data_IF_467182445232
#
_entry.id   IF_467182445232
#
_cell.length_a   1.000
_cell.length_b   1.000
_cell.length_c   1.000
_cell.angle_alpha   90.00
_cell.angle_beta   90.00
_cell.angle_gamma   90.00
#
_symmetry.space_group_name_H-M   'P 1'
#
loop_
_entity.id
_entity.type
_entity.pdbx_description
1 polymer ?
#
# COMPACT_ATOMS: atom_id res chain seq x y z
N UNK A 1 -29.68 -2.37 65.97
CA UNK A 1 -29.30 -2.97 64.58
C UNK A 1 -28.27 -2.43 63.98
N UNK A 2 -27.24 -3.26 63.42
CA UNK A 2 -25.88 -2.73 63.31
C UNK A 2 -26.18 -2.13 61.85
N UNK A 3 -25.86 -1.19 61.97
CA UNK A 3 -25.95 0.42 60.47
C UNK A 3 -24.44 0.06 59.54
N UNK A 4 -23.80 -1.06 59.97
CA UNK A 4 -22.68 -1.42 59.51
C UNK A 4 -22.92 -2.10 57.94
N UNK A 5 -23.95 -2.65 57.96
CA UNK A 5 -24.34 -3.56 56.78
C UNK A 5 -24.93 -2.97 55.84
N UNK A 6 -25.64 -1.76 56.08
CA UNK A 6 -25.99 -0.77 55.26
C UNK A 6 -25.32 0.15 54.67
N UNK A 7 -23.91 0.31 55.21
CA UNK A 7 -23.04 1.07 54.59
C UNK A 7 -22.22 0.06 53.62
N UNK A 8 -22.03 -0.82 54.02
CA UNK A 8 -21.13 -2.03 52.97
C UNK A 8 -22.28 -2.25 52.06
N UNK A 9 -23.12 -2.29 51.63
CA UNK A 9 -24.38 -1.95 50.79
C UNK A 9 -24.48 -0.96 49.58
N UNK A 10 -24.18 -0.02 50.57
CA UNK A 10 -24.45 1.48 49.72
C UNK A 10 -22.86 1.36 48.96
N UNK A 11 -22.01 1.05 49.57
CA UNK A 11 -20.50 1.42 48.89
C UNK A 11 -20.50 0.30 47.57
N UNK A 12 -20.92 -0.94 47.84
CA UNK A 12 -20.84 -2.01 46.62
C UNK A 12 -21.82 -1.57 45.33
N UNK A 13 -23.36 -0.63 45.91
CA UNK A 13 -23.79 -0.26 44.61
C UNK A 13 -23.02 0.89 43.96
N UNK A 14 -22.32 1.80 45.00
CA UNK A 14 -21.85 2.90 44.32
C UNK A 14 -20.71 2.53 43.49
N UNK A 15 -19.64 1.85 43.72
CA UNK A 15 -18.74 0.81 43.03
C UNK A 15 -19.51 0.10 42.17
N UNK A 16 -20.27 -0.66 42.22
CA UNK A 16 -21.05 -1.70 40.87
C UNK A 16 -21.53 -0.52 40.09
N UNK A 17 -22.00 0.34 40.35
CA UNK A 17 -22.75 1.15 39.41
C UNK A 17 -21.58 2.49 38.53
N UNK A 18 -20.25 2.42 38.99
CA UNK A 18 -19.14 3.05 38.76
C UNK A 18 -18.46 2.19 37.58
N UNK A 19 -18.46 0.98 37.91
CA UNK A 19 -18.01 -0.07 36.97
C UNK A 19 -18.74 -0.53 35.56
N UNK A 20 -20.18 -0.24 36.00
CA UNK A 20 -21.33 -0.39 35.23
C UNK A 20 -21.29 0.43 33.90
N UNK A 21 -21.14 1.86 34.48
CA UNK A 21 -21.27 2.91 33.71
C UNK A 21 -19.78 2.75 32.66
N UNK A 22 -18.58 2.71 33.21
CA UNK A 22 -17.18 2.46 32.30
C UNK A 22 -17.40 1.63 31.46
N UNK A 23 -17.66 0.40 31.96
CA UNK A 23 -18.18 -1.02 30.53
C UNK A 23 -18.93 -0.46 29.30
N UNK A 24 -19.49 0.36 28.96
CA UNK A 24 -20.09 1.46 28.26
C UNK A 24 -19.23 2.13 27.30
N UNK A 25 -18.10 3.05 27.95
CA UNK A 25 -17.34 3.79 27.00
C UNK A 25 -15.95 2.65 26.68
N UNK A 26 -15.64 1.69 27.28
CA UNK A 26 -14.99 0.73 26.41
C UNK A 26 -15.12 -0.30 25.59
N UNK A 27 -16.95 -0.15 25.60
CA UNK A 27 -17.59 -1.60 24.54
C UNK A 27 -18.06 -0.32 23.28
N UNK A 28 -17.63 0.99 23.09
CA UNK A 28 -17.94 1.60 21.76
C UNK A 28 -16.42 2.04 21.60
N UNK A 29 -14.93 1.34 22.06
CA UNK A 29 -14.37 1.34 21.15
C UNK A 29 -14.51 0.41 20.42
N UNK A 30 -15.51 0.35 19.30
CA UNK A 30 -15.83 -0.71 17.88
C UNK A 30 -14.91 -0.64 17.25
N UNK A 31 -14.19 -1.87 17.53
CA UNK A 31 -13.09 -1.24 16.38
C UNK A 31 -13.78 -1.58 14.83
N UNK A 32 -13.19 -0.14 14.64
CA UNK A 32 -13.77 0.12 13.28
C UNK A 32 -12.33 -1.04 13.06
N UNK A 33 -12.30 -2.13 12.99
CA UNK A 33 -11.50 -3.28 11.64
C UNK A 33 -11.70 -2.60 10.61
N UNK A 34 -11.80 -1.45 10.02
CA UNK A 34 -11.74 -1.28 8.46
C UNK A 34 -11.01 -2.53 8.35
N UNK A 35 -11.74 -3.88 8.19
CA UNK A 35 -11.30 -4.43 7.08
C UNK A 35 -11.12 -3.68 5.75
N UNK A 36 -9.97 -3.44 5.30
CA UNK A 36 -9.51 -2.92 3.91
C UNK A 36 -9.53 -3.96 3.22
N UNK A 37 -11.13 -4.47 2.76
CA UNK A 37 -11.47 -5.36 1.54
C UNK A 37 -10.59 -4.40 0.33
N UNK A 38 -9.33 -4.73 0.19
CA UNK A 38 -8.36 -4.78 -0.51
C UNK A 38 -8.63 -3.72 -2.00
N UNK A 39 -8.57 -2.34 -2.01
CA UNK A 39 -8.67 -1.73 -2.90
C UNK A 39 -8.83 -1.94 -4.50
N UNK A 40 -10.09 -2.79 -5.00
CA UNK A 40 -10.35 -3.13 -6.18
C UNK A 40 -10.58 -1.67 -7.39
N UNK A 41 -9.74 -1.09 -7.99
CA UNK A 41 -10.25 -0.38 -8.80
C UNK A 41 -10.01 -1.03 -10.50
N UNK A 42 -10.27 -0.15 -10.95
CA UNK A 42 -10.72 -0.82 -12.66
C UNK A 42 -9.52 0.48 -13.34
N UNK A 43 -8.74 -0.60 -14.12
CA UNK A 43 -7.48 0.14 -15.06
C UNK A 43 -7.54 -0.07 -16.05
N UNK A 44 -7.04 0.30 -16.78
CA UNK A 44 -6.88 0.41 -18.04
C UNK A 44 -5.28 -0.23 -19.03
N UNK A 45 -5.56 -1.52 -19.57
CA UNK A 45 -4.47 -2.48 -19.76
C UNK A 45 -3.98 -1.67 -21.14
N UNK A 46 -3.10 -2.19 -21.68
CA UNK A 46 -1.84 -1.89 -22.33
C UNK A 46 -2.75 -1.81 -24.05
N UNK A 47 -4.15 -2.05 -23.90
CA UNK A 47 -4.37 -2.27 -25.23
C UNK A 47 -6.15 -1.43 -25.18
N UNK A 48 -5.73 -0.12 -23.48
CA UNK A 48 -7.12 0.52 -23.24
C UNK A 48 -8.21 -0.16 -22.76
N UNK A 49 -8.37 -1.77 -22.70
CA UNK A 49 -9.43 -2.10 -22.33
C UNK A 49 -9.49 -1.87 -21.02
N UNK A 50 -10.79 -2.21 -20.17
CA UNK A 50 -11.19 -1.82 -18.62
C UNK A 50 -11.04 -3.40 -18.06
N UNK A 51 -9.77 -3.38 -16.70
CA UNK A 51 -9.54 -4.54 -16.22
C UNK A 51 -10.09 -4.39 -14.56
N UNK A 52 -10.60 -5.49 -14.16
CA UNK A 52 -10.69 -5.01 -12.27
C UNK A 52 -9.08 -5.37 -11.67
N UNK A 53 -8.37 -4.60 -11.13
CA UNK A 53 -7.08 -4.77 -10.51
C UNK A 53 -7.36 -4.18 -9.24
N UNK A 54 -6.44 -4.85 -8.17
CA UNK A 54 -5.83 -4.65 -7.44
C UNK A 54 -4.70 -3.51 -7.01
N UNK A 55 -4.86 -2.59 -6.36
CA UNK A 55 -4.07 -1.82 -5.90
C UNK A 55 -2.82 -2.34 -4.02
N UNK A 56 -1.39 -2.18 -5.04
CA UNK A 56 -0.04 -2.76 -3.94
C UNK A 56 0.40 -1.79 -4.04
N UNK A 57 0.20 -1.07 -2.91
CA UNK A 57 1.65 0.08 -2.06
C UNK A 57 2.63 -0.72 -1.57
N UNK A 58 3.65 -0.03 -2.37
CA UNK A 58 4.88 -0.60 -1.39
C UNK A 58 6.12 0.51 -1.42
N UNK A 59 7.13 0.04 -0.94
CA UNK A 59 8.60 0.49 -1.33
C UNK A 59 9.30 -0.11 -1.44
N UNK A 60 9.69 -0.01 -2.75
CA UNK A 60 10.84 -0.53 -3.94
C UNK A 60 12.04 -1.70 -3.19
N UNK A 61 12.49 -2.37 -2.79
CA UNK A 61 13.76 -3.13 -2.24
C UNK A 61 14.48 -3.55 -3.02
N UNK A 62 14.35 -3.81 -4.43
CA UNK A 62 15.38 -4.73 -5.24
C UNK A 62 14.61 -4.22 -6.65
N UNK A 63 15.48 -3.84 -7.98
CA UNK A 63 15.14 -4.44 -9.36
C UNK A 63 16.01 -4.47 -9.95
N UNK A 64 15.77 -6.00 -10.56
CA UNK A 64 16.37 -6.27 -11.70
C UNK A 64 15.99 -6.34 -13.09
N UNK A 65 16.57 -5.32 -13.77
CA UNK A 65 15.72 -4.98 -15.12
C UNK A 65 16.34 -6.03 -15.94
N UNK A 66 17.79 -6.76 -16.00
CA UNK A 66 18.02 -8.15 -17.05
C UNK A 66 16.95 -8.91 -17.19
N UNK A 67 16.31 -8.95 -15.99
CA UNK A 67 15.13 -9.80 -15.84
C UNK A 67 14.02 -9.87 -15.68
N UNK A 68 13.50 -7.98 -15.54
CA UNK A 68 12.45 -7.75 -15.36
C UNK A 68 11.99 -7.37 -13.95
N UNK A 69 12.40 -8.21 -12.82
CA UNK A 69 12.24 -8.31 -11.57
C UNK A 69 12.19 -7.43 -10.62
N UNK A 70 10.85 -6.79 -10.49
CA UNK A 70 10.99 -6.09 -9.41
C UNK A 70 10.50 -6.75 -7.89
N UNK A 71 11.06 -6.69 -6.67
CA UNK A 71 10.72 -6.63 -5.31
C UNK A 71 10.27 -5.52 -4.47
N UNK A 72 9.32 -5.15 -4.19
CA UNK A 72 8.43 -4.82 -3.46
C UNK A 72 8.24 -5.20 -1.88
N UNK A 73 8.20 -4.02 -1.08
CA UNK A 73 7.80 -4.56 0.34
C UNK A 73 6.74 -3.97 0.51
N UNK A 74 5.39 -4.25 0.67
CA UNK A 74 4.35 -3.88 1.34
C UNK A 74 4.05 -2.64 2.30
N UNK A 75 3.58 -1.74 2.23
CA UNK A 75 3.65 -0.32 3.13
C UNK A 75 2.82 -0.73 4.64
N UNK A 76 1.86 -1.74 4.51
CA UNK A 76 1.09 -1.86 5.44
C UNK A 76 1.16 -3.56 6.34
N UNK A 77 1.76 -4.25 5.05
CA UNK A 77 1.70 -5.66 5.41
C UNK A 77 3.35 -5.78 5.37
N UNK A 78 4.26 -6.26 6.23
CA UNK A 78 5.79 -6.72 5.75
C UNK A 78 5.84 -7.46 5.18
N UNK A 79 4.67 -8.11 3.90
CA UNK A 79 4.98 -9.11 2.68
C UNK A 79 5.63 -8.10 1.65
N UNK A 80 6.89 -9.35 1.32
CA UNK A 80 7.93 -9.03 0.35
C UNK A 80 6.49 -9.24 -0.90
N UNK A 81 6.48 -8.46 -1.86
CA UNK A 81 5.76 -9.50 -3.23
C UNK A 81 7.13 -9.67 -4.50
N UNK A 82 7.40 -9.82 -5.68
CA UNK A 82 8.12 -10.48 -6.40
C UNK A 82 7.40 -10.48 -8.19
N UNK A 83 7.19 -9.34 -8.35
CA UNK A 83 7.04 -9.11 -9.53
C UNK A 83 7.92 -9.16 -11.20
N UNK A 84 7.19 -9.98 -11.70
CA UNK A 84 8.05 -9.76 -13.30
C UNK A 84 7.09 -8.73 -14.30
N UNK A 85 8.11 -8.28 -14.82
CA UNK A 85 7.41 -6.85 -15.62
C UNK A 85 7.82 -7.26 -17.29
N UNK A 86 6.99 -6.30 -17.69
CA UNK A 86 7.25 -6.71 -19.29
C UNK A 86 6.28 -5.14 -20.00
N UNK A 87 6.69 -4.21 -19.67
CA UNK A 87 6.51 -3.10 -20.45
C UNK A 87 5.63 -3.69 -22.09
N UNK A 88 5.50 -4.73 -22.58
CA UNK A 88 4.99 -4.75 -23.96
C UNK A 88 3.40 -5.19 -23.12
N UNK A 89 3.54 -5.76 -21.88
CA UNK A 89 2.21 -6.14 -21.36
C UNK A 89 1.26 -5.34 -19.89
N UNK A 90 2.59 -4.76 -19.60
CA UNK A 90 2.05 -3.84 -18.77
C UNK A 90 2.31 -2.54 -18.57
N UNK A 91 1.90 -1.31 -18.29
CA UNK A 91 1.95 0.09 -18.34
C UNK A 91 2.70 0.87 -17.43
N UNK A 92 3.80 0.92 -17.38
CA UNK A 92 5.07 1.60 -16.50
C UNK A 92 5.32 2.84 -16.76
N UNK A 93 4.92 3.32 -15.38
CA UNK A 93 5.55 4.87 -15.25
C UNK A 93 5.97 5.49 -14.26
N UNK A 94 7.55 6.03 -14.53
CA UNK A 94 8.55 6.50 -14.41
C UNK A 94 8.46 8.05 -14.03
N UNK A 95 8.80 8.60 -12.67
CA UNK A 95 8.95 10.39 -13.33
C UNK A 95 10.40 10.76 -13.97
N UNK A 96 10.63 11.73 -14.64
CA UNK A 96 11.47 12.43 -15.35
C UNK A 96 12.07 12.91 -14.41
N UNK A 97 13.41 13.02 -14.44
CA UNK A 97 14.40 13.28 -13.32
C UNK A 97 14.75 14.42 -13.99
N UNK A 98 14.90 15.13 -15.23
CA UNK A 98 15.16 16.48 -15.57
C UNK A 98 13.65 17.23 -15.30
N UNK A 99 12.88 16.55 -15.67
CA UNK A 99 11.54 17.13 -15.62
C UNK A 99 10.66 16.87 -14.20
N UNK A 100 10.65 17.03 -12.73
CA UNK A 100 9.89 17.31 -12.09
C UNK A 100 8.21 16.92 -12.08
N UNK A 101 7.81 17.30 -13.05
CA UNK A 101 6.01 17.29 -13.33
C UNK A 101 5.81 16.14 -14.58
N UNK A 102 6.71 15.69 -15.22
CA UNK A 102 6.39 15.25 -16.73
C UNK A 102 6.71 13.40 -15.73
N UNK A 103 5.86 12.34 -15.94
CA UNK A 103 5.71 11.06 -16.39
C UNK A 103 6.04 11.01 -17.32
N UNK A 104 7.22 9.38 -17.34
CA UNK A 104 7.57 8.77 -18.49
C UNK A 104 7.03 7.48 -18.56
N UNK A 105 6.22 7.04 -19.87
CA UNK A 105 6.14 5.57 -19.78
C UNK A 105 7.33 5.13 -20.49
N UNK A 106 7.52 3.60 -19.96
CA UNK A 106 8.27 2.73 -20.41
C UNK A 106 8.13 2.24 -21.55
N UNK A 107 8.46 1.55 -22.44
CA UNK A 107 7.52 1.14 -23.78
C UNK A 107 8.44 0.03 -24.23
N UNK A 108 9.28 -0.65 -24.04
CA UNK A 108 10.46 -1.19 -24.15
C UNK A 108 11.21 -2.03 -23.20
N UNK A 109 11.94 -3.71 -23.25
CA UNK A 109 13.09 -3.85 -22.66
C UNK A 109 14.42 -3.48 -22.79
N UNK A 110 14.57 -2.28 -23.47
CA UNK A 110 15.73 -2.16 -23.78
C UNK A 110 16.35 -0.55 -23.57
N UNK A 111 17.12 -0.06 -23.49
CA UNK A 111 17.61 1.44 -23.31
C UNK A 111 17.17 2.00 -21.79
N UNK A 112 17.41 3.03 -21.61
CA UNK A 112 17.57 4.00 -20.88
C UNK A 112 16.62 4.14 -19.51
N UNK A 113 15.50 3.90 -20.46
CA UNK A 113 14.25 4.44 -19.45
C UNK A 113 13.66 2.68 -18.90
N UNK A 114 14.03 1.69 -19.10
CA UNK A 114 14.14 0.17 -18.79
C UNK A 114 15.05 -0.14 -17.89
N UNK A 115 16.49 0.17 -18.85
CA UNK A 115 17.74 -0.39 -17.59
C UNK A 115 17.71 0.93 -16.84
N UNK A 116 17.72 1.66 -16.74
CA UNK A 116 17.63 2.83 -15.72
C UNK A 116 16.17 3.16 -15.49
N UNK A 117 15.20 2.33 -15.58
CA UNK A 117 13.36 2.57 -14.70
C UNK A 117 13.97 2.36 -13.29
N UNK A 118 13.57 3.74 -12.74
CA UNK A 118 14.34 4.35 -11.16
C UNK A 118 13.83 3.30 -10.04
N UNK A 119 13.70 2.19 -10.07
CA UNK A 119 12.80 1.34 -9.18
C UNK A 119 14.28 1.34 -8.20
N UNK A 120 14.55 2.77 -6.98
CA UNK A 120 15.59 2.52 -6.62
C UNK A 120 15.04 1.84 -5.00
N UNK A 121 15.71 1.42 -4.41
CA UNK A 121 15.46 1.03 -3.11
C UNK A 121 15.09 2.11 -2.09
N UNK A 122 13.96 1.72 -1.65
CA UNK A 122 12.82 2.90 -0.72
C UNK A 122 11.70 4.09 -1.57
N UNK A 123 11.37 3.64 -2.71
CA UNK A 123 10.88 4.36 -3.90
C UNK A 123 9.84 3.92 -3.40
N UNK A 124 8.55 4.60 -3.67
CA UNK A 124 7.43 4.65 -3.48
C UNK A 124 6.62 4.03 -4.79
N UNK A 125 5.80 2.85 -4.69
CA UNK A 125 5.65 2.26 -5.82
C UNK A 125 3.89 1.88 -5.54
N UNK A 126 3.33 2.25 -6.37
CA UNK A 126 2.12 1.51 -6.77
C UNK A 126 1.63 0.60 -7.58
N UNK A 127 1.80 -0.37 -7.36
CA UNK A 127 1.24 -2.12 -8.91
C UNK A 127 -0.48 -1.98 -8.97
N UNK A 128 -0.82 -1.61 -9.91
CA UNK A 128 -2.03 -2.14 -10.07
C UNK A 128 -1.75 -3.97 -10.64
N UNK A 129 -2.35 -4.83 -10.35
CA UNK A 129 -2.65 -6.16 -10.18
C UNK A 129 -3.92 -6.98 -10.66
N UNK A 130 -3.88 -7.42 -11.53
CA UNK A 130 -5.11 -8.69 -12.19
C UNK A 130 -4.55 -10.27 -11.52
N UNK A 131 -4.75 -10.61 -10.77
CA UNK A 131 -4.39 -11.70 -9.82
C UNK A 131 -3.16 -11.81 -10.01
N UNK A 132 -2.26 -12.46 -10.65
CA UNK A 132 -0.50 -12.53 -10.84
C UNK A 132 0.11 -11.99 -11.71
N UNK A 133 -0.72 -10.92 -12.48
CA UNK A 133 -0.58 -10.41 -13.71
C UNK A 133 -0.43 -9.05 -13.48
N UNK A 134 1.06 -8.19 -13.45
CA UNK A 134 0.57 -6.44 -13.42
C UNK A 134 0.02 -6.01 -14.67
N UNK A 135 -0.59 -5.35 -14.41
CA UNK A 135 -1.16 -4.59 -15.38
C UNK A 135 -0.86 -3.03 -15.43
N UNK A 136 -0.59 -2.71 -14.27
CA UNK A 136 0.03 -0.70 -14.10
C UNK A 136 1.13 -0.93 -12.75
N UNK A 137 1.85 -0.20 -13.24
CA UNK A 137 2.95 0.09 -11.88
C UNK A 137 3.02 1.63 -12.32
N UNK A 138 2.88 2.37 -11.14
CA UNK A 138 3.14 4.03 -11.01
C UNK A 138 4.56 4.07 -10.03
N UNK A 139 5.58 4.25 -10.12
CA UNK A 139 6.66 4.91 -9.81
C UNK A 139 6.58 6.13 -9.35
N UNK A 140 6.19 6.56 -7.88
CA UNK A 140 6.13 7.81 -6.88
C UNK A 140 7.36 8.55 -6.44
N UNK A 141 8.65 7.53 -6.86
CA UNK A 141 9.85 7.62 -6.45
C UNK A 141 10.69 9.04 -6.89
N UNK A 142 11.12 10.13 -6.23
CA UNK A 142 11.93 11.26 -6.53
C UNK A 142 13.39 11.35 -5.90
N UNK A 143 13.98 9.96 -5.72
CA UNK A 143 14.88 9.57 -5.37
C UNK A 143 16.29 9.42 -6.26
N UNK A 144 17.35 9.76 -6.35
CA UNK A 144 18.70 10.35 -6.99
C UNK A 144 19.23 9.07 -7.92
N UNK A 145 18.54 8.03 -7.67
CA UNK A 145 19.45 7.09 -8.28
C UNK A 145 18.50 6.90 -9.77
N UNK A 146 19.24 7.31 -10.89
CA UNK A 146 18.80 8.14 -11.97
C UNK A 146 19.62 8.71 -12.88
N UNK A 147 19.43 8.53 -13.97
CA UNK A 147 20.08 8.88 -15.61
C UNK A 147 19.96 10.52 -15.50
N UNK A 148 20.89 11.27 -15.65
CA UNK A 148 21.36 12.43 -15.53
C UNK A 148 20.97 13.36 -17.19
N UNK A 149 20.72 12.13 -18.17
CA UNK A 149 20.72 12.11 -19.48
C UNK A 149 19.09 12.16 -20.05
N UNK A 150 18.43 13.25 -20.32
CA UNK A 150 17.42 13.06 -21.20
C UNK A 150 18.48 13.19 -22.64
#
# INVERSE_FOLDING_TARGET
MKWWHVLVVIIGIVIGSVLLKNRHVLNNTQKTTTSFTQATSLTADVHGQPIETKDILGLVEDWNFNQGILRIKEYDSSQLHSFTLDPTQSIIFIPSLAHPNRILRVSQKTGPRWERAFFCPGDFVTIKAAGDKVVAIDNGGYRSCGFKGE
#
